data_IF_858420228267
#
_entry.id   IF_858420228267
#
_cell.length_a   1.000
_cell.length_b   1.000
_cell.length_c   1.000
_cell.angle_alpha   90.00
_cell.angle_beta   90.00
_cell.angle_gamma   90.00
#
_symmetry.space_group_name_H-M   'P 1'
#
loop_
_entity.id
_entity.type
_entity.pdbx_description
1 polymer ?
#
# COMPACT_ATOMS: atom_id res chain seq x y z
N UNK A 1 12.55 -7.40 -0.69
CA UNK A 1 13.85 -8.17 -0.72
C UNK A 1 15.24 -8.11 -0.21
N UNK A 2 15.30 -6.65 0.77
CA UNK A 2 16.46 -6.45 1.17
C UNK A 2 17.07 -7.69 2.60
N UNK A 3 15.91 -8.18 3.68
CA UNK A 3 15.94 -9.11 4.35
C UNK A 3 16.31 -10.13 3.33
N UNK A 4 15.95 -10.94 2.59
CA UNK A 4 16.16 -12.18 1.29
C UNK A 4 17.44 -12.26 1.04
N UNK A 5 18.00 -10.94 0.10
CA UNK A 5 19.30 -10.52 0.17
C UNK A 5 20.98 -10.52 1.48
N UNK A 6 19.84 -10.55 2.55
CA UNK A 6 20.82 -10.49 3.68
C UNK A 6 20.67 -11.84 4.43
N UNK A 7 19.65 -12.17 4.32
CA UNK A 7 20.15 -13.66 5.06
C UNK A 7 20.52 -14.75 3.94
N UNK A 8 20.22 -14.49 2.73
CA UNK A 8 21.10 -15.18 1.70
C UNK A 8 22.65 -15.05 1.60
N UNK A 9 22.82 -13.23 1.81
CA UNK A 9 24.72 -12.97 1.80
C UNK A 9 24.87 -13.79 3.28
N UNK A 10 24.35 -14.15 4.76
CA UNK A 10 24.70 -14.46 5.96
C UNK A 10 24.96 -16.37 5.80
N UNK A 11 24.06 -16.63 4.95
CA UNK A 11 23.95 -18.36 4.89
C UNK A 11 24.92 -18.57 3.88
N UNK A 12 25.17 -18.19 2.72
CA UNK A 12 26.06 -18.31 1.76
C UNK A 12 27.72 -18.06 2.34
N UNK A 13 27.45 -17.06 3.09
CA UNK A 13 29.00 -16.37 4.18
C UNK A 13 29.18 -17.65 5.15
N UNK A 14 28.45 -18.40 5.85
CA UNK A 14 28.24 -18.79 7.16
C UNK A 14 28.43 -20.55 6.55
N UNK A 15 28.09 -21.22 5.65
CA UNK A 15 27.97 -22.23 4.73
C UNK A 15 29.27 -22.54 3.73
N UNK A 16 29.11 -21.80 2.95
CA UNK A 16 29.84 -21.40 1.63
C UNK A 16 31.41 -21.60 1.52
N UNK A 17 31.69 -22.28 3.01
CA UNK A 17 33.30 -22.84 2.47
C UNK A 17 33.37 -24.50 2.39
N UNK A 18 33.05 -25.03 2.74
CA UNK A 18 32.99 -26.46 2.80
C UNK A 18 31.58 -27.66 2.40
N UNK A 19 30.23 -26.73 1.53
CA UNK A 19 29.26 -27.90 1.06
C UNK A 19 28.98 -27.15 -0.03
N UNK A 20 28.83 -27.14 -1.12
CA UNK A 20 28.41 -26.70 -2.12
C UNK A 20 26.85 -26.37 -1.82
N UNK A 21 26.52 -25.35 -2.68
CA UNK A 21 25.22 -24.92 -2.24
C UNK A 21 24.37 -25.32 -2.93
N UNK A 22 23.30 -25.73 -1.76
CA UNK A 22 22.07 -26.69 -1.96
C UNK A 22 21.43 -26.45 -3.33
N UNK A 23 20.70 -27.16 -3.94
CA UNK A 23 19.74 -26.79 -5.14
C UNK A 23 18.66 -25.76 -5.52
N UNK A 24 18.31 -25.55 -4.26
CA UNK A 24 17.01 -24.27 -4.08
C UNK A 24 17.91 -23.54 -3.79
N UNK A 25 19.29 -22.91 -3.22
CA UNK A 25 20.17 -22.41 -3.56
C UNK A 25 20.32 -21.44 -4.51
N UNK A 26 20.81 -22.50 -5.75
CA UNK A 26 21.62 -22.65 -7.03
C UNK A 26 20.10 -22.07 -7.99
N UNK A 27 19.12 -22.62 -7.62
CA UNK A 27 18.12 -22.04 -8.14
C UNK A 27 17.35 -20.65 -8.44
N UNK A 28 17.36 -20.61 -6.83
CA UNK A 28 17.25 -18.85 -5.87
C UNK A 28 18.85 -18.08 -7.11
N UNK A 29 19.69 -18.51 -6.55
CA UNK A 29 20.41 -17.51 -7.57
C UNK A 29 20.21 -17.39 -9.07
N UNK A 30 20.06 -18.08 -9.80
CA UNK A 30 19.85 -18.19 -11.11
C UNK A 30 18.37 -17.75 -11.96
N UNK A 31 16.97 -17.67 -10.85
CA UNK A 31 15.91 -16.49 -10.87
C UNK A 31 16.80 -15.67 -10.88
N UNK A 32 17.21 -15.39 -9.45
CA UNK A 32 17.42 -13.61 -9.85
C UNK A 32 18.54 -13.08 -10.53
N UNK A 33 19.18 -13.72 -11.09
CA UNK A 33 20.30 -13.48 -12.27
C UNK A 33 19.28 -13.33 -13.45
N UNK A 34 17.98 -14.14 -13.75
CA UNK A 34 17.30 -13.76 -14.87
C UNK A 34 16.47 -12.44 -15.38
N UNK A 35 16.48 -12.74 -16.32
CA UNK A 35 15.38 -11.67 -16.53
C UNK A 35 14.23 -11.34 -16.01
N UNK A 36 13.20 -12.30 -15.67
CA UNK A 36 12.01 -12.74 -14.82
C UNK A 36 12.61 -11.70 -13.36
N UNK A 37 13.61 -12.24 -12.87
CA UNK A 37 13.99 -11.37 -11.75
C UNK A 37 14.36 -9.76 -11.64
N UNK A 38 15.06 -9.66 -12.34
CA UNK A 38 14.91 -8.24 -12.76
C UNK A 38 13.21 -7.50 -13.19
N UNK A 39 12.88 -7.91 -13.87
CA UNK A 39 11.98 -7.54 -14.18
C UNK A 39 10.45 -7.44 -12.91
N UNK A 40 10.75 -8.87 -11.46
CA UNK A 40 10.18 -8.58 -10.55
C UNK A 40 10.80 -7.16 -9.73
N UNK A 41 12.06 -7.24 -9.54
CA UNK A 41 12.51 -5.57 -8.93
C UNK A 41 12.01 -4.88 -9.44
N UNK A 42 11.61 -4.37 -10.84
CA UNK A 42 11.33 -2.99 -10.81
C UNK A 42 9.78 -3.25 -10.95
N UNK A 43 9.25 -4.22 -10.68
CA UNK A 43 7.61 -4.84 -10.76
C UNK A 43 7.81 -4.01 -8.95
N UNK A 44 8.04 -4.47 -8.01
CA UNK A 44 8.07 -3.79 -6.94
C UNK A 44 8.15 -2.75 -6.40
N UNK A 45 8.95 -1.89 -7.18
CA UNK A 45 9.36 -0.51 -7.52
C UNK A 45 8.23 0.16 -7.37
N UNK A 46 7.71 -0.14 -8.72
CA UNK A 46 6.23 0.62 -9.29
C UNK A 46 5.03 0.36 -8.51
N UNK A 47 5.21 -0.73 -7.62
CA UNK A 47 4.05 -1.22 -6.98
C UNK A 47 3.97 -0.45 -5.22
N UNK A 48 5.41 0.03 -5.31
CA UNK A 48 5.47 0.99 -4.02
C UNK A 48 5.00 2.49 -4.17
N UNK A 49 4.85 2.63 -5.88
CA UNK A 49 4.69 4.02 -6.03
C UNK A 49 3.41 4.45 -6.33
N UNK A 50 2.45 2.86 -6.76
CA UNK A 50 1.18 2.51 -7.07
C UNK A 50 0.58 2.79 -5.75
N UNK A 51 1.00 2.15 -4.91
CA UNK A 51 0.49 2.46 -3.18
C UNK A 51 0.23 3.29 -2.58
N UNK A 52 1.21 4.63 -3.10
CA UNK A 52 1.41 5.78 -2.34
C UNK A 52 -0.26 6.59 -3.07
N UNK A 53 0.23 6.96 -5.08
CA UNK A 53 -0.97 7.24 -5.38
C UNK A 53 -2.17 6.86 -5.27
N UNK A 54 -2.60 5.10 -5.43
CA UNK A 54 -3.82 5.31 -5.24
C UNK A 54 -4.75 6.33 -4.41
N UNK A 55 -4.74 6.02 -3.13
CA UNK A 55 -5.42 7.08 -2.36
C UNK A 55 -5.77 8.26 -3.32
N UNK A 56 -5.13 9.21 -3.91
CA UNK A 56 -5.20 9.89 -4.57
C UNK A 56 -6.63 9.96 -5.69
N UNK A 57 -6.74 8.81 -6.15
CA UNK A 57 -8.48 8.58 -6.82
C UNK A 57 -9.40 9.28 -6.32
N UNK A 58 -9.40 9.24 -4.60
CA UNK A 58 -10.35 9.99 -4.07
C UNK A 58 -10.89 11.41 -4.36
N UNK A 59 -9.42 11.78 -4.79
CA UNK A 59 -9.77 13.41 -4.77
C UNK A 59 -10.65 13.87 -5.51
N UNK A 60 -11.03 13.33 -6.96
CA UNK A 60 -12.30 14.16 -7.51
C UNK A 60 -13.75 13.79 -7.33
N UNK A 61 -13.33 12.78 -6.42
CA UNK A 61 -15.33 13.17 -5.27
C UNK A 61 -15.03 13.48 -4.37
N UNK A 62 -13.79 13.99 -3.06
CA UNK A 62 -13.50 14.90 -2.91
C UNK A 62 -14.19 16.18 -3.82
N UNK A 63 -13.54 16.29 -5.03
CA UNK A 63 -13.84 18.06 -5.42
C UNK A 63 -15.27 17.92 -5.91
N UNK A 64 -16.16 16.65 -6.35
CA UNK A 64 -17.55 16.47 -6.34
C UNK A 64 -18.33 17.03 -5.06
N UNK A 65 -17.80 16.54 -4.04
CA UNK A 65 -18.59 16.88 -2.40
C UNK A 65 -18.36 18.23 -2.43
N UNK A 66 -17.35 18.99 -2.30
CA UNK A 66 -17.07 19.87 -1.76
C UNK A 66 -17.61 21.09 -2.74
N UNK A 67 -17.43 21.06 -3.97
CA UNK A 67 -17.15 22.41 -4.65
C UNK A 67 -17.72 22.42 -6.01
N UNK A 68 -18.21 21.44 -6.91
CA UNK A 68 -19.20 21.36 -7.76
C UNK A 68 -20.16 20.55 -7.44
N UNK A 69 -20.69 19.63 -7.06
CA UNK A 69 -21.99 18.69 -6.94
C UNK A 69 -22.11 18.43 -5.51
N UNK A 70 -22.27 19.27 -4.79
CA UNK A 70 -22.67 18.99 -3.44
C UNK A 70 -23.85 18.79 -3.00
N UNK A 71 -24.97 18.89 -3.74
CA UNK A 71 -26.18 18.38 -3.60
C UNK A 71 -26.21 17.07 -4.35
N UNK A 72 -25.28 16.07 -4.42
CA UNK A 72 -25.53 14.88 -4.73
C UNK A 72 -24.83 14.44 -3.45
N UNK A 73 -24.02 14.60 -2.44
CA UNK A 73 -23.86 14.04 -1.55
C UNK A 73 -24.53 12.97 -0.45
N UNK A 74 -26.19 13.36 -0.90
CA UNK A 74 -27.26 12.70 -0.20
C UNK A 74 -26.86 11.05 -0.95
N UNK A 75 -26.47 10.80 -1.88
CA UNK A 75 -26.14 9.60 -2.65
C UNK A 75 -24.52 8.68 -2.34
N UNK A 76 -24.17 9.54 -1.67
CA UNK A 76 -22.52 8.96 -1.10
C UNK A 76 -23.01 8.37 1.00
N UNK A 77 -22.84 7.21 0.78
CA UNK A 77 -22.71 6.43 2.12
C UNK A 77 -22.05 6.91 3.08
N UNK A 78 -22.26 7.47 4.30
CA UNK A 78 -21.82 7.91 5.44
C UNK A 78 -21.00 6.81 6.19
N UNK A 79 -21.81 5.33 5.92
CA UNK A 79 -21.50 4.49 7.37
C UNK A 79 -20.05 3.77 5.93
N UNK A 80 -20.62 4.07 4.35
CA UNK A 80 -19.00 3.26 3.79
C UNK A 80 -17.76 4.10 3.79
N UNK A 81 -17.86 5.60 3.90
CA UNK A 81 -16.61 5.92 4.14
C UNK A 81 -16.53 6.55 5.43
N UNK A 82 -17.15 6.75 6.68
CA UNK A 82 -16.43 6.18 7.91
C UNK A 82 -15.64 4.72 8.00
N UNK A 83 -15.94 3.22 7.39
CA UNK A 83 -15.43 1.98 7.57
C UNK A 83 -14.28 2.27 6.72
N UNK A 84 -13.84 2.87 5.53
CA UNK A 84 -13.29 3.09 4.81
C UNK A 84 -11.66 3.73 5.87
N UNK A 85 -12.23 5.01 6.02
CA UNK A 85 -11.38 5.88 7.45
C UNK A 85 -11.05 5.01 8.61
N UNK A 86 -11.77 4.20 8.89
CA UNK A 86 -11.15 3.23 10.23
C UNK A 86 -10.66 2.03 9.80
N UNK A 87 -10.68 1.26 8.44
CA UNK A 87 -9.81 0.15 8.36
C UNK A 87 -8.40 0.55 7.58
N UNK A 88 -8.41 2.02 7.07
CA UNK A 88 -7.47 2.94 6.59
C UNK A 88 -6.19 2.95 8.05
N UNK A 89 -7.09 3.41 8.82
CA UNK A 89 -6.23 3.80 10.16
C UNK A 89 -5.94 2.79 11.03
N UNK A 90 -6.28 1.04 10.97
CA UNK A 90 -5.92 0.31 10.98
C UNK A 90 -4.57 -0.59 10.41
N UNK A 91 -4.83 -0.35 8.76
CA UNK A 91 -3.89 -0.34 8.04
C UNK A 91 -2.71 0.35 7.82
N UNK A 92 -2.67 1.63 8.47
CA UNK A 92 -1.80 2.85 9.00
C UNK A 92 -0.66 2.15 9.70
N UNK A 93 -1.82 2.31 11.09
CA UNK A 93 -1.07 1.40 12.21
C UNK A 93 -0.17 -0.03 11.73
N UNK A 94 -1.08 -0.90 11.09
CA UNK A 94 -0.09 -2.18 10.92
C UNK A 94 1.04 -1.85 9.98
N UNK A 95 0.83 -1.12 9.07
CA UNK A 95 2.28 -0.20 8.27
C UNK A 95 3.30 0.08 9.17
N UNK A 96 3.15 0.99 9.50
CA UNK A 96 4.05 1.48 10.61
C UNK A 96 4.94 0.24 11.64
N UNK A 97 4.10 -0.76 12.00
CA UNK A 97 4.32 -1.72 12.91
C UNK A 97 5.36 -2.87 11.86
N UNK A 98 5.18 -2.92 10.37
CA UNK A 98 5.89 -4.07 9.50
C UNK A 98 6.92 -3.14 8.82
N UNK A 99 6.72 -2.14 9.38
CA UNK A 99 7.97 -0.55 8.27
C UNK A 99 7.72 -0.94 7.17
N UNK A 100 6.76 -0.85 6.56
CA UNK A 100 6.46 -1.03 4.97
C UNK A 100 6.02 0.46 4.41
N UNK A 101 6.88 1.08 3.78
CA UNK A 101 6.46 2.50 3.11
C UNK A 101 5.37 2.74 2.51
N UNK A 102 4.98 2.09 1.57
CA UNK A 102 3.74 1.71 0.99
C UNK A 102 2.22 1.55 1.53
N UNK A 103 2.65 0.71 2.55
CA UNK A 103 1.21 0.80 3.64
C UNK A 103 1.31 1.62 4.40
N UNK A 104 1.90 2.39 5.06
CA UNK A 104 1.48 3.46 6.03
C UNK A 104 1.91 4.28 5.35
N UNK A 105 2.25 5.17 3.99
CA UNK A 105 2.07 6.40 3.63
C UNK A 105 1.15 5.87 2.67
N UNK A 106 0.69 5.51 2.28
CA UNK A 106 -0.70 4.46 1.40
C UNK A 106 -1.69 5.06 2.15
N UNK A 107 -2.13 4.28 3.16
CA UNK A 107 -3.02 3.77 4.44
C UNK A 107 -3.05 5.44 4.82
N UNK A 108 -2.08 6.28 5.56
CA UNK A 108 -2.28 7.55 5.93
C UNK A 108 -2.92 8.84 5.06
N UNK A 109 -2.18 8.53 3.38
CA UNK A 109 -3.26 9.69 2.62
C UNK A 109 -4.89 9.04 2.79
N UNK A 110 -5.05 7.45 2.56
CA UNK A 110 -6.60 7.12 2.34
C UNK A 110 -7.31 7.42 3.84
N UNK A 111 -6.95 7.58 4.33
CA UNK A 111 -7.41 7.84 6.62
C UNK A 111 -7.73 9.33 6.27
N UNK A 112 -6.73 10.32 5.55
CA UNK A 112 -7.24 11.46 5.61
C UNK A 112 -8.06 11.75 4.88
N UNK A 113 -8.20 11.51 3.60
CA UNK A 113 -8.93 11.45 2.24
C UNK A 113 -10.63 11.28 2.81
N UNK A 114 -10.54 10.13 3.86
CA UNK A 114 -11.83 9.39 3.66
C UNK A 114 -12.61 10.12 4.89
N UNK A 115 -11.69 10.53 5.68
CA UNK A 115 -11.85 11.47 6.81
C UNK A 115 -12.51 12.88 6.06
N UNK A 116 -12.18 13.56 5.14
CA UNK A 116 -12.62 14.53 4.62
C UNK A 116 -13.99 14.46 3.92
N UNK A 117 -14.20 13.18 2.98
CA UNK A 117 -15.61 12.53 2.91
C UNK A 117 -16.50 12.32 4.14
N UNK A 118 -15.91 11.51 4.80
CA UNK A 118 -16.71 11.83 6.08
C UNK A 118 -17.72 13.80 6.43
N UNK A 119 -16.61 14.31 6.40
CA UNK A 119 -16.80 15.78 6.83
C UNK A 119 -17.87 16.18 5.70
N UNK A 120 -17.59 15.99 4.38
CA UNK A 120 -18.22 16.56 3.54
C UNK A 120 -19.38 16.10 3.66
N UNK A 121 -19.69 14.62 3.76
CA UNK A 121 -21.22 14.47 3.70
C UNK A 121 -22.00 14.61 4.62
N UNK A 122 -21.57 14.92 6.10
CA UNK A 122 -21.87 15.48 7.04
C UNK A 122 -22.90 17.20 6.99
N UNK A 123 -21.63 17.56 6.47
CA UNK A 123 -21.92 18.94 6.20
C UNK A 123 -23.08 19.67 5.18
N UNK A 124 -22.69 18.32 4.12
CA UNK A 124 -23.69 18.58 2.75
C UNK A 124 -25.17 17.38 2.65
N UNK A 125 -25.12 16.58 4.03
CA UNK A 125 -26.33 15.84 3.50
C UNK A 125 -27.18 15.08 4.81
N UNK A 126 -25.88 15.19 5.76
CA UNK A 126 -25.93 14.68 7.17
C UNK A 126 -25.63 13.20 7.10
N UNK A 127 -26.68 12.23 8.30
CA UNK A 127 -26.40 10.51 8.03
C UNK A 127 -27.10 10.03 6.48
N UNK A 128 -26.28 9.32 6.24
CA UNK A 128 -26.72 8.29 4.94
C UNK A 128 -25.98 7.43 5.11
N UNK A 129 -26.91 6.58 4.87
CA UNK A 129 -26.51 4.86 4.22
C UNK A 129 -26.54 4.28 2.81
#
# INVERSE_FOLDING_TARGET
MRIYRMVLKRVVAAYGKDRGLTLAETFGQKFIKSNLGLVMKHFEGFMVFVGILGPFATLPQLVKLFFTHSQHASGQSLLTWSLYAALSLLWFIYGLIVKKLPIYVGNGISMVLNLLMVLGILIHAGVTF
#
